data_IF_436648375854
#
_entry.id   IF_436648375854
#
_cell.length_a   1.000
_cell.length_b   1.000
_cell.length_c   1.000
_cell.angle_alpha   90.00
_cell.angle_beta   90.00
_cell.angle_gamma   90.00
#
_symmetry.space_group_name_H-M   'P 1'
#
loop_
_entity.id
_entity.type
_entity.pdbx_description
1 polymer ?
#
# COMPACT_ATOMS: atom_id res chain seq x y z
N UNK A 1 0.22 -8.71 -4.46
CA UNK A 1 -0.53 -10.10 -4.55
C UNK A 1 -1.86 -10.17 -4.66
N UNK A 2 -2.70 -10.35 -3.06
CA UNK A 2 -4.05 -10.25 -2.99
C UNK A 2 -4.94 -9.65 -3.64
N UNK A 3 -4.68 -8.57 -4.58
CA UNK A 3 -5.70 -7.89 -5.07
C UNK A 3 -4.57 -7.32 -6.89
N UNK A 4 -4.25 -9.24 -6.94
CA UNK A 4 -3.70 -9.01 -8.46
C UNK A 4 -5.40 -9.62 -9.53
N UNK A 5 -4.88 -9.82 -10.62
CA UNK A 5 -6.33 -10.49 -11.34
C UNK A 5 -5.73 -11.61 -11.04
N UNK A 6 -5.04 -12.53 -11.68
CA UNK A 6 -4.95 -13.75 -11.41
C UNK A 6 -5.58 -14.23 -9.47
N UNK A 7 -5.10 -13.22 -8.49
CA UNK A 7 -5.38 -13.59 -7.39
C UNK A 7 -6.84 -13.79 -7.11
N UNK A 8 -7.80 -12.72 -7.73
CA UNK A 8 -9.11 -12.27 -7.58
C UNK A 8 -9.87 -14.00 -8.55
N UNK A 9 -9.24 -14.32 -9.74
CA UNK A 9 -9.77 -15.08 -10.28
C UNK A 9 -9.43 -16.51 -9.72
N UNK A 10 -9.03 -16.89 -8.89
CA UNK A 10 -8.57 -17.88 -8.72
C UNK A 10 -9.45 -17.92 -7.09
N UNK A 11 -9.89 -16.99 -6.46
CA UNK A 11 -10.67 -17.02 -5.22
C UNK A 11 -12.19 -16.31 -5.59
N UNK A 12 -12.47 -16.38 -6.96
CA UNK A 12 -13.69 -15.39 -6.95
C UNK A 12 -14.87 -16.54 -6.92
N UNK A 13 -14.70 -17.62 -7.56
CA UNK A 13 -15.58 -18.81 -7.52
C UNK A 13 -15.98 -19.25 -6.04
N UNK A 14 -15.35 -19.09 -4.96
CA UNK A 14 -15.03 -19.49 -3.41
C UNK A 14 -16.35 -18.16 -2.90
N UNK A 15 -15.79 -17.23 -3.49
CA UNK A 15 -16.21 -15.79 -2.55
C UNK A 15 -17.99 -15.78 -3.07
N UNK A 16 -18.18 -15.83 -4.15
CA UNK A 16 -19.50 -16.15 -4.88
C UNK A 16 -20.29 -17.15 -4.05
N UNK A 17 -19.64 -18.34 -4.24
CA UNK A 17 -20.66 -19.32 -2.96
C UNK A 17 -20.85 -18.75 -1.55
N UNK A 18 -20.01 -18.43 -1.28
CA UNK A 18 -20.43 -17.62 0.12
C UNK A 18 -21.13 -16.43 -0.26
N UNK A 19 -21.02 -15.71 -0.80
CA UNK A 19 -22.10 -14.27 -1.02
C UNK A 19 -22.87 -14.12 -2.41
N UNK A 20 -23.97 -15.35 -2.30
CA UNK A 20 -24.37 -15.83 -3.42
C UNK A 20 -25.60 -14.52 -3.77
N UNK A 21 -26.19 -13.88 -2.56
CA UNK A 21 -26.95 -12.85 -2.96
C UNK A 21 -26.47 -11.72 -3.63
N UNK A 22 -25.29 -11.31 -2.49
CA UNK A 22 -24.07 -10.29 -3.30
C UNK A 22 -23.45 -10.28 -4.72
N UNK A 23 -23.45 -11.38 -5.07
CA UNK A 23 -22.47 -11.72 -5.86
C UNK A 23 -22.44 -12.40 -6.92
N UNK A 24 -24.00 -12.77 -7.14
CA UNK A 24 -24.11 -13.84 -7.74
C UNK A 24 -24.48 -13.22 -9.45
N UNK A 25 -24.83 -11.69 -9.58
CA UNK A 25 -25.07 -11.72 -10.40
C UNK A 25 -23.91 -10.59 -11.24
N UNK A 26 -22.35 -10.51 -10.33
CA UNK A 26 -21.04 -9.99 -10.51
C UNK A 26 -20.02 -10.76 -11.00
N UNK A 27 -19.37 -10.50 -11.94
CA UNK A 27 -18.20 -10.86 -12.77
C UNK A 27 -17.09 -11.28 -11.85
N UNK A 28 -16.14 -11.80 -11.93
CA UNK A 28 -14.77 -11.39 -11.51
C UNK A 28 -14.13 -10.45 -11.68
N UNK A 29 -14.11 -10.03 -13.25
CA UNK A 29 -13.95 -9.41 -13.53
C UNK A 29 -14.53 -7.28 -12.77
N UNK A 30 -15.80 -7.94 -12.65
CA UNK A 30 -16.27 -6.75 -11.97
C UNK A 30 -15.84 -6.19 -10.76
N UNK A 31 -15.75 -7.85 -9.89
CA UNK A 31 -15.11 -7.31 -8.90
C UNK A 31 -13.69 -7.04 -8.47
N UNK A 32 -12.77 -7.52 -9.50
CA UNK A 32 -11.46 -7.26 -9.44
C UNK A 32 -11.32 -5.55 -9.96
N UNK A 33 -12.15 -4.94 -10.19
CA UNK A 33 -12.30 -3.55 -10.51
C UNK A 33 -12.80 -2.70 -9.49
N UNK A 34 -13.57 -3.30 -8.63
CA UNK A 34 -14.33 -2.94 -7.45
C UNK A 34 -13.44 -2.69 -6.16
N UNK A 35 -12.51 -3.93 -6.33
CA UNK A 35 -11.62 -4.08 -5.14
C UNK A 35 -10.52 -3.35 -5.30
N UNK A 36 -10.18 -3.05 -6.48
CA UNK A 36 -9.07 -1.83 -7.00
C UNK A 36 -9.29 -0.46 -7.20
N UNK A 37 -11.04 -0.29 -7.09
CA UNK A 37 -10.73 1.47 -7.29
C UNK A 37 -9.98 2.19 -6.41
N UNK A 38 -9.99 3.19 -7.37
CA UNK A 38 -8.75 4.20 -6.72
C UNK A 38 -9.58 5.35 -7.00
N UNK A 39 -9.77 5.97 -5.53
CA UNK A 39 -10.82 7.25 -5.03
C UNK A 39 -10.07 8.19 -3.82
N UNK A 40 -9.59 8.97 -3.37
CA UNK A 40 -9.30 10.03 -2.50
C UNK A 40 -10.30 9.55 -1.50
N UNK A 41 -9.80 9.87 -0.44
CA UNK A 41 -10.63 9.00 0.93
C UNK A 41 -10.31 9.97 2.16
N UNK A 42 -10.59 10.02 2.85
CA UNK A 42 -10.47 10.26 4.39
C UNK A 42 -9.53 9.94 5.61
N UNK A 43 -10.10 8.96 5.40
CA UNK A 43 -9.46 7.66 6.13
C UNK A 43 -8.21 6.96 5.89
N UNK A 44 -6.96 6.94 5.89
CA UNK A 44 -5.60 6.34 5.87
C UNK A 44 -6.01 4.54 5.66
N UNK A 45 -6.61 4.08 6.83
CA UNK A 45 -6.77 2.67 6.37
C UNK A 45 -7.43 2.18 5.96
N UNK A 46 -8.56 2.53 5.10
CA UNK A 46 -9.50 2.39 4.78
C UNK A 46 -9.45 3.32 2.97
N UNK A 47 -7.88 3.79 2.68
CA UNK A 47 -7.37 3.97 1.46
C UNK A 47 -7.42 2.71 0.35
N UNK A 48 -7.07 3.31 -1.00
CA UNK A 48 -7.02 2.60 -1.78
C UNK A 48 -5.50 2.72 -2.32
N UNK A 49 -4.74 1.69 -2.86
CA UNK A 49 -3.87 1.40 -3.25
C UNK A 49 -2.95 2.70 -4.02
N UNK A 50 -3.18 3.07 -4.31
CA UNK A 50 -2.99 4.37 -5.37
C UNK A 50 -2.77 5.30 -4.59
N UNK A 51 -3.98 5.63 -3.64
CA UNK A 51 -3.39 7.00 -3.00
C UNK A 51 -2.70 7.05 -0.94
N UNK A 52 -2.61 5.24 -1.09
CA UNK A 52 -2.36 4.98 0.20
C UNK A 52 -1.18 5.71 0.82
N UNK A 53 0.06 6.02 -0.06
CA UNK A 53 1.05 6.71 0.24
C UNK A 53 0.77 8.10 0.38
N UNK A 54 0.40 8.79 -0.57
CA UNK A 54 -0.33 10.26 -0.08
C UNK A 54 -0.78 10.82 1.43
N UNK A 55 -1.33 9.55 1.96
CA UNK A 55 -2.04 10.14 3.53
C UNK A 55 -0.08 9.79 4.19
N UNK A 56 0.24 8.90 4.02
CA UNK A 56 1.59 8.61 5.01
C UNK A 56 2.50 10.31 4.61
N UNK A 57 2.70 10.78 3.42
CA UNK A 57 3.48 11.91 3.10
C UNK A 57 2.61 12.98 3.84
N UNK A 58 1.19 12.89 4.35
CA UNK A 58 0.88 14.30 4.88
C UNK A 58 1.53 14.20 5.98
N UNK A 59 1.34 12.91 6.93
CA UNK A 59 1.60 12.69 8.37
C UNK A 59 3.05 13.05 8.12
N UNK A 60 4.02 12.36 7.32
CA UNK A 60 5.59 12.77 7.50
C UNK A 60 5.65 14.28 7.50
N UNK A 61 4.98 15.25 6.49
CA UNK A 61 5.46 16.93 6.48
C UNK A 61 4.80 17.40 7.54
N UNK A 62 3.82 16.82 8.13
CA UNK A 62 3.71 17.02 10.02
C UNK A 62 4.40 16.99 10.54
N UNK A 63 4.66 15.67 10.99
CA UNK A 63 5.95 15.58 11.73
C UNK A 63 7.43 16.32 11.54
N UNK A 64 7.72 16.39 10.40
CA UNK A 64 8.77 17.09 10.07
C UNK A 64 8.44 18.87 11.14
N UNK A 65 7.76 18.98 10.86
CA UNK A 65 7.56 20.47 11.11
C UNK A 65 7.42 19.99 12.27
N UNK A 66 6.51 19.85 13.54
CA UNK A 66 6.22 19.61 15.20
C UNK A 66 7.79 19.28 15.19
N UNK A 67 8.89 18.26 14.59
CA UNK A 67 9.65 17.92 15.44
C UNK A 67 10.78 19.19 15.32
N UNK A 68 10.75 19.85 13.94
CA UNK A 68 11.18 20.91 13.82
C UNK A 68 11.55 22.36 14.49
N UNK A 69 9.91 22.19 15.68
CA UNK A 69 9.35 23.27 16.11
C UNK A 69 8.88 24.37 15.16
N UNK A 70 8.03 24.12 13.83
CA UNK A 70 8.29 25.30 13.16
C UNK A 70 6.21 25.00 13.34
N UNK A 71 5.90 24.30 13.53
CA UNK A 71 4.35 23.71 13.71
C UNK A 71 3.96 23.68 15.18
N UNK A 72 2.92 24.63 15.62
CA UNK A 72 2.72 23.88 16.86
C UNK A 72 1.32 22.72 17.15
N UNK A 73 1.05 21.76 18.07
CA UNK A 73 0.28 21.14 18.04
C UNK A 73 -1.32 21.46 18.27
N UNK A 74 -1.40 22.89 18.16
CA UNK A 74 -3.17 23.51 18.32
C UNK A 74 -2.87 23.97 16.62
N UNK A 75 -1.86 24.04 16.25
CA UNK A 75 -2.22 24.39 14.54
C UNK A 75 -2.20 23.26 13.85
N UNK A 76 -1.81 21.95 14.25
CA UNK A 76 -2.05 20.47 13.38
C UNK A 76 -3.13 20.24 12.43
N UNK A 77 -4.48 21.28 12.77
CA UNK A 77 -5.77 20.78 12.54
C UNK A 77 -5.85 21.33 11.18
N UNK A 78 -5.25 22.56 10.98
CA UNK A 78 -5.25 23.56 10.18
C UNK A 78 -4.62 23.14 8.78
N UNK A 79 -3.26 22.62 9.02
CA UNK A 79 -1.64 22.06 7.99
C UNK A 79 -2.41 20.92 7.77
N UNK A 80 -2.95 20.13 8.73
CA UNK A 80 -4.01 19.12 8.01
C UNK A 80 -4.42 18.98 6.97
N UNK A 81 -5.68 19.67 6.87
CA UNK A 81 -6.37 20.30 6.11
C UNK A 81 -6.26 20.75 4.87
N UNK A 82 -5.01 21.65 5.22
CA UNK A 82 -4.10 22.21 3.84
C UNK A 82 -3.32 20.92 3.02
N UNK A 83 -2.84 20.03 3.84
CA UNK A 83 -2.06 19.08 2.96
C UNK A 83 -2.91 17.96 2.27
N UNK A 84 -4.26 17.75 2.90
CA UNK A 84 -5.57 16.50 2.23
C UNK A 84 -5.65 17.33 0.93
N UNK A 85 -6.24 18.77 1.43
CA UNK A 85 -6.84 19.91 -0.28
C UNK A 85 -5.42 19.43 -0.89
N UNK A 86 -3.99 19.81 -0.40
CA UNK A 86 -2.96 19.85 -1.28
C UNK A 86 -3.03 18.52 -2.26
N UNK A 87 -2.82 17.46 -1.59
CA UNK A 87 -2.35 15.69 -2.11
C UNK A 87 -3.17 15.12 -2.60
N UNK A 88 -4.33 15.03 -1.75
CA UNK A 88 -5.75 14.75 -1.89
C UNK A 88 -6.90 14.82 -2.63
N UNK A 89 -6.69 16.50 -3.12
CA UNK A 89 -7.91 17.24 -3.79
C UNK A 89 -9.44 17.28 -2.68
N UNK A 90 -9.15 16.39 -1.33
CA UNK A 90 -10.56 16.68 -0.97
C UNK A 90 -9.87 17.57 0.55
N UNK A 91 -11.69 18.30 0.91
CA UNK A 91 -11.77 19.41 2.07
C UNK A 91 -12.05 18.11 3.47
N UNK A 92 -11.52 18.18 4.64
CA UNK A 92 -11.43 17.30 5.73
C UNK A 92 -12.36 18.22 6.55
N UNK A 93 -13.41 17.63 6.63
CA UNK A 93 -14.60 18.32 7.63
C UNK A 93 -14.65 18.49 9.33
N UNK A 94 -13.92 17.65 9.89
CA UNK A 94 -13.98 18.01 11.10
C UNK A 94 -12.55 16.22 11.70
N UNK A 95 -12.14 17.30 12.84
CA UNK A 95 -10.47 16.45 13.10
C UNK A 95 -10.49 15.00 13.31
N UNK A 96 -11.67 14.24 14.17
CA UNK A 96 -12.22 12.78 14.06
C UNK A 96 -11.64 12.34 12.61
N UNK A 97 -12.23 12.92 11.04
CA UNK A 97 -11.92 12.23 9.91
C UNK A 97 -10.58 12.83 9.35
N UNK A 98 -9.94 13.44 10.11
CA UNK A 98 -8.61 14.28 9.93
C UNK A 98 -7.50 14.04 10.79
N UNK A 99 -6.84 14.93 11.63
CA UNK A 99 -5.55 14.65 12.18
C UNK A 99 -5.90 13.70 13.30
N UNK A 100 -7.42 13.40 14.29
CA UNK A 100 -7.28 12.48 15.19
C UNK A 100 -7.42 11.07 14.88
N UNK A 101 -7.59 11.34 13.16
CA UNK A 101 -7.96 9.31 13.12
C UNK A 101 -6.68 8.17 13.57
N UNK A 102 -5.57 9.00 13.71
CA UNK A 102 -4.63 8.02 14.22
C UNK A 102 -3.83 7.78 15.35
N UNK A 103 -3.80 6.85 15.91
CA UNK A 103 -3.01 7.03 17.31
C UNK A 103 -1.76 7.15 17.71
N UNK A 104 -1.35 7.15 16.48
CA UNK A 104 1.10 6.92 16.74
C UNK A 104 1.21 8.25 17.47
N UNK A 105 1.08 9.56 17.33
CA UNK A 105 1.29 10.79 17.91
C UNK A 105 0.85 10.74 19.25
N UNK A 106 -0.51 10.32 20.15
CA UNK A 106 -0.95 10.47 21.31
C UNK A 106 -0.41 9.57 21.91
N UNK A 107 0.41 8.00 21.44
CA UNK A 107 1.01 6.83 22.17
C UNK A 107 2.54 7.35 21.86
N UNK A 108 3.21 8.34 21.48
CA UNK A 108 4.43 9.00 20.99
C UNK A 108 5.17 8.58 19.87
N UNK A 109 4.50 7.65 19.06
CA UNK A 109 5.11 7.06 18.01
C UNK A 109 5.38 7.75 16.82
N UNK A 110 6.26 9.33 17.24
CA UNK A 110 7.21 10.05 15.90
C UNK A 110 7.93 9.32 15.24
N UNK A 111 8.38 9.36 13.74
CA UNK A 111 8.85 9.54 13.17
C UNK A 111 8.14 7.52 12.06
N UNK A 112 7.21 7.27 12.77
CA UNK A 112 6.58 5.52 12.40
C UNK A 112 5.97 5.83 11.10
N UNK A 113 5.33 6.49 10.38
CA UNK A 113 4.56 6.92 9.15
C UNK A 113 5.28 6.34 8.10
N UNK A 114 6.81 6.95 7.68
CA UNK A 114 7.31 6.71 6.57
C UNK A 114 7.68 4.53 6.47
N UNK A 115 7.55 4.28 7.18
CA UNK A 115 7.58 3.09 7.49
C UNK A 115 6.27 2.14 6.25
N UNK A 116 5.20 2.67 6.80
CA UNK A 116 4.25 2.44 5.82
C UNK A 116 4.69 2.49 4.27
N UNK A 117 4.85 3.80 3.67
CA UNK A 117 5.13 3.72 2.51
C UNK A 117 6.69 3.11 1.77
N UNK A 118 7.89 2.83 2.49
CA UNK A 118 9.01 1.97 2.53
C UNK A 118 8.49 0.80 2.72
N UNK A 119 7.48 0.13 3.50
CA UNK A 119 6.58 -1.38 3.04
C UNK A 119 6.55 -1.59 1.71
N UNK A 120 5.49 -0.48 0.98
CA UNK A 120 5.16 -1.03 -0.19
C UNK A 120 6.09 -0.47 -1.13
N UNK A 121 6.92 -0.12 -1.36
CA UNK A 121 7.95 0.58 -2.11
C UNK A 121 9.27 -1.00 -2.02
N UNK A 122 9.44 -1.35 -1.06
CA UNK A 122 10.99 -2.39 -1.21
C UNK A 122 9.76 -3.84 -1.61
N UNK A 123 8.27 -3.90 -1.02
CA UNK A 123 7.26 -4.93 -1.83
C UNK A 123 7.03 -4.47 -3.14
N UNK A 124 7.58 -3.68 -3.64
CA UNK A 124 7.53 -3.64 -5.23
C UNK A 124 8.52 -3.98 -5.92
N UNK A 125 9.53 -3.67 -5.44
CA UNK A 125 11.32 -4.20 -5.92
C UNK A 125 11.52 -5.12 -5.76
N UNK A 126 10.99 -5.79 -4.73
CA UNK A 126 10.77 -7.04 -3.78
C UNK A 126 10.02 -7.86 -5.45
N UNK A 127 9.15 -7.69 -5.71
CA UNK A 127 7.83 -7.94 -6.75
C UNK A 127 8.93 -8.05 -8.02
N UNK A 128 9.34 -7.13 -8.16
CA UNK A 128 9.68 -6.76 -9.55
C UNK A 128 11.34 -7.72 -9.47
N UNK A 129 11.96 -7.79 -8.59
CA UNK A 129 13.10 -9.11 -8.81
C UNK A 129 12.71 -10.89 -8.65
N UNK A 130 11.44 -10.96 -8.19
CA UNK A 130 11.16 -11.69 -7.92
C UNK A 130 10.38 -12.92 -9.52
N UNK A 131 9.84 -11.56 -10.37
CA UNK A 131 9.23 -11.93 -11.27
C UNK A 131 10.32 -12.24 -12.55
N UNK A 132 11.74 -12.15 -11.86
CA UNK A 132 12.65 -12.75 -12.51
C UNK A 132 13.21 -14.09 -12.59
N UNK A 133 12.78 -14.69 -11.24
CA UNK A 133 13.01 -16.25 -10.98
C UNK A 133 11.51 -16.63 -11.31
N UNK A 134 10.59 -16.35 -11.03
CA UNK A 134 9.34 -17.23 -10.84
C UNK A 134 8.17 -16.84 -11.44
N UNK A 135 7.55 -17.52 -11.72
CA UNK A 135 5.95 -16.73 -12.69
C UNK A 135 5.29 -16.45 -12.03
N UNK A 136 4.98 -15.05 -11.09
CA UNK A 136 4.74 -14.84 -9.79
C UNK A 136 2.95 -15.27 -10.09
N UNK A 137 2.64 -14.53 -11.40
CA UNK A 137 1.14 -14.46 -11.99
C UNK A 137 0.44 -15.71 -11.94
N UNK A 138 0.99 -16.58 -12.66
CA UNK A 138 0.76 -17.91 -13.05
C UNK A 138 0.65 -18.75 -11.31
N UNK A 139 1.51 -18.73 -10.51
CA UNK A 139 2.04 -19.65 -9.42
C UNK A 139 0.40 -19.04 -8.24
N UNK A 140 0.04 -17.69 -8.25
CA UNK A 140 -1.51 -16.81 -8.00
C UNK A 140 -2.08 -17.81 -8.29
N UNK A 141 -2.22 -17.45 -9.44
CA UNK A 141 -4.01 -18.03 -10.41
C UNK A 141 -3.79 -19.44 -10.67
N UNK A 142 -2.97 -20.36 -10.29
CA UNK A 142 -3.20 -21.40 -9.97
C UNK A 142 -3.30 -21.83 -8.53
N UNK A 143 -2.97 -20.67 -7.51
CA UNK A 143 -3.01 -21.14 -6.04
C UNK A 143 -1.54 -22.17 -5.68
N UNK A 144 -0.71 -22.21 -6.03
CA UNK A 144 0.99 -22.44 -5.86
C UNK A 144 2.06 -21.64 -5.64
N UNK A 145 1.60 -21.18 -4.11
CA UNK A 145 2.43 -20.00 -3.77
C UNK A 145 3.62 -20.99 -3.01
N UNK A 146 3.81 -21.97 -3.44
CA UNK A 146 5.26 -22.13 -2.44
C UNK A 146 6.30 -21.77 -3.17
N UNK A 147 6.66 -21.46 -4.58
CA UNK A 147 7.92 -21.09 -5.49
C UNK A 147 7.96 -19.68 -5.12
N UNK A 148 6.87 -19.11 -4.45
CA UNK A 148 6.99 -17.77 -4.00
C UNK A 148 7.29 -17.50 -2.65
N UNK A 149 7.01 -18.41 -2.01
CA UNK A 149 7.48 -18.33 -0.41
C UNK A 149 8.65 -18.81 -0.12
N UNK A 150 9.31 -20.13 -1.25
CA UNK A 150 10.99 -20.78 -1.37
C UNK A 150 11.77 -19.18 -1.43
N UNK A 151 11.04 -17.81 -2.26
CA UNK A 151 12.28 -16.99 -2.87
C UNK A 151 12.09 -15.97 -1.71
N UNK A 152 11.06 -15.55 -1.22
CA UNK A 152 10.99 -14.94 -0.13
C UNK A 152 11.77 -15.28 1.53
N UNK A 153 11.85 -17.34 1.44
CA UNK A 153 12.45 -17.62 2.94
C UNK A 153 14.07 -17.76 2.32
N UNK A 154 14.40 -17.72 1.06
CA UNK A 154 15.83 -17.36 0.37
C UNK A 154 16.61 -16.14 0.66
N UNK A 155 15.39 -14.94 0.06
CA UNK A 155 15.90 -13.69 -0.03
C UNK A 155 15.97 -12.69 1.31
N UNK A 156 14.92 -12.95 2.07
CA UNK A 156 14.27 -12.34 3.43
C UNK A 156 13.73 -12.61 4.61
N UNK A 157 13.42 -13.74 4.52
CA UNK A 157 13.14 -14.58 5.80
C UNK A 157 14.06 -15.53 6.97
N UNK A 158 14.83 -16.13 6.02
CA UNK A 158 16.27 -16.95 6.76
C UNK A 158 17.18 -15.44 7.41
N UNK A 159 17.18 -14.63 7.39
CA UNK A 159 17.76 -13.71 7.91
C UNK A 159 16.74 -12.56 9.57
N UNK A 160 15.85 -13.14 9.64
CA UNK A 160 15.08 -12.73 10.65
C UNK A 160 15.42 -10.90 10.75
N UNK A 161 15.96 -10.68 12.00
CA UNK A 161 16.06 -9.90 12.34
C UNK A 161 18.32 -9.65 12.53
N UNK A 162 18.72 -10.11 11.48
CA UNK A 162 20.07 -10.31 12.10
C UNK A 162 20.64 -9.32 10.94
N UNK A 163 19.86 -8.14 10.23
CA UNK A 163 20.36 -7.30 8.97
C UNK A 163 19.13 -6.07 9.56
N UNK A 164 19.46 -4.82 9.29
CA UNK A 164 18.21 -3.89 8.87
C UNK A 164 17.59 -4.13 7.91
N UNK A 165 16.52 -3.49 7.83
CA UNK A 165 15.39 -3.60 6.71
C UNK A 165 16.24 -3.42 5.49
N UNK A 166 16.87 -1.98 5.41
CA UNK A 166 17.69 -1.75 3.88
C UNK A 166 18.45 -2.69 3.58
N UNK A 167 19.04 -2.83 4.44
CA UNK A 167 20.74 -4.19 3.59
C UNK A 167 19.64 -5.58 3.47
N UNK A 168 18.81 -6.04 4.39
CA UNK A 168 18.05 -7.00 3.34
C UNK A 168 17.23 -6.87 2.13
N UNK A 169 16.43 -5.79 1.82
CA UNK A 169 16.40 -5.40 0.77
C UNK A 169 17.72 -4.90 -0.71
N UNK A 170 18.47 -4.78 -0.09
CA UNK A 170 19.48 -4.65 -0.84
C UNK A 170 20.54 -6.28 -0.90
N UNK A 171 20.46 -6.92 -0.51
CA UNK A 171 21.05 -7.92 -0.33
C UNK A 171 19.78 -9.11 -1.49
N UNK A 172 18.62 -9.03 -1.42
CA UNK A 172 17.90 -9.34 -1.70
C UNK A 172 17.54 -9.11 -3.34
N UNK A 173 17.87 -7.50 -3.41
CA UNK A 173 16.95 -6.96 -4.94
C UNK A 173 18.18 -5.73 -5.37
N UNK A 174 19.25 -5.81 -4.66
CA UNK A 174 20.12 -4.17 -4.60
C UNK A 174 20.09 -3.12 -4.26
N UNK A 175 20.23 -1.97 -4.96
CA UNK A 175 20.15 -0.84 -4.37
C UNK A 175 18.94 -0.63 -4.50
N UNK A 176 18.56 0.35 -3.15
CA UNK A 176 16.75 0.27 -3.06
C UNK A 176 16.49 1.62 -4.43
N UNK A 177 15.57 1.55 -5.32
CA UNK A 177 14.66 2.57 -6.39
C UNK A 177 13.11 2.44 -5.99
N UNK A 178 12.81 3.91 -5.58
CA UNK A 178 11.39 4.09 -5.29
C UNK A 178 10.58 3.76 -7.02
N UNK A 179 11.24 4.00 -7.90
CA UNK A 179 10.99 4.11 -9.22
C UNK A 179 9.80 2.79 -9.34
N UNK A 180 10.92 1.39 -8.87
CA UNK A 180 9.62 0.14 -8.84
C UNK A 180 8.40 0.54 -8.37
N UNK A 181 8.40 1.25 -7.28
CA UNK A 181 6.84 1.28 -6.90
C UNK A 181 5.71 1.85 -7.84
N UNK A 182 6.33 3.22 -8.16
CA UNK A 182 5.61 4.09 -9.29
C UNK A 182 5.40 3.23 -10.49
N UNK A 183 6.07 2.67 -11.08
CA UNK A 183 5.78 2.16 -12.83
C UNK A 183 5.05 1.04 -12.04
N UNK A 184 5.27 0.05 -10.94
CA UNK A 184 3.97 -0.88 -10.17
C UNK A 184 2.64 -0.12 -10.39
N UNK A 185 2.27 0.91 -10.06
CA UNK A 185 1.54 1.59 -9.62
C UNK A 185 0.77 2.13 -11.10
N UNK A 186 1.88 2.42 -11.73
CA UNK A 186 1.65 3.34 -13.08
C UNK A 186 1.03 2.20 -13.99
N UNK A 187 1.67 0.88 -14.53
CA UNK A 187 1.21 -0.05 -15.07
C UNK A 187 -0.48 -0.49 -14.78
N UNK A 188 -0.12 -0.89 -13.25
CA UNK A 188 -1.34 -1.90 -13.09
C UNK A 188 -2.78 -0.40 -12.53
N UNK A 189 -2.85 0.56 -12.44
CA UNK A 189 -3.83 1.71 -12.51
C UNK A 189 -3.68 1.93 -13.95
N UNK A 190 -2.79 2.09 -15.33
CA UNK A 190 -3.11 2.58 -16.21
C UNK A 190 -3.82 1.25 -17.18
N UNK A 191 -3.28 0.26 -16.75
CA UNK A 191 -4.29 -1.22 -17.58
C UNK A 191 -5.74 -1.32 -16.76
N UNK A 192 -6.05 -0.91 -15.39
CA UNK A 192 -7.26 -1.19 -14.62
C UNK A 192 -8.23 0.20 -15.43
N UNK A 193 -7.98 1.19 -15.76
CA UNK A 193 -8.82 2.37 -16.38
C UNK A 193 -8.31 2.59 -17.71
N UNK A 194 -7.49 1.89 -18.26
CA UNK A 194 -7.15 1.43 -19.92
C UNK A 194 -6.85 3.30 -20.36
N UNK A 195 -5.34 3.78 -19.86
CA UNK A 195 -4.94 4.81 -20.34
C UNK A 195 -3.96 4.53 -20.64
#
# INVERSE_FOLDING_TARGET
>A
MGRSRGFIEAIYPTVQQFFPEQLGGVSAEQFYRAVNKAQPSLVRTESDELTYCLHVMVRYEIEKQLIGGTLEAKDVPAEWAKLYKEYLGIDVPNDRDGCLQDSHWSSGAFGYFPSYALGNAYGAQMLHNMEQDVDVEDSIAKGELAPITAWLHEKVHQYGGLYVPADVVRNACGTFDPHYYTDYLTRKFSELYGL
#
